data_IF_820183364745
#
_entry.id   IF_820183364745
#
_cell.length_a   1.000
_cell.length_b   1.000
_cell.length_c   1.000
_cell.angle_alpha   90.00
_cell.angle_beta   90.00
_cell.angle_gamma   90.00
#
_symmetry.space_group_name_H-M   'P 1'
#
loop_
_entity.id
_entity.type
_entity.pdbx_description
1 polymer ?
#
# COMPACT_ATOMS: atom_id res chain seq x y z
N UNK A 1 29.42 0.17 -1.23
CA UNK A 1 29.12 1.37 -1.87
C UNK A 1 28.13 1.79 -0.48
N UNK A 2 28.21 2.69 -0.63
CA UNK A 2 26.88 3.06 1.01
C UNK A 2 26.52 4.10 0.46
N UNK A 3 25.15 3.72 0.88
CA UNK A 3 23.62 4.35 0.11
C UNK A 3 23.75 5.81 1.23
N UNK A 4 23.65 6.76 0.59
CA UNK A 4 24.02 8.36 1.48
C UNK A 4 22.40 8.50 1.28
N UNK A 5 21.66 8.73 2.24
CA UNK A 5 20.33 9.34 2.48
C UNK A 5 20.24 10.47 3.52
N UNK A 6 18.76 11.07 3.47
CA UNK A 6 18.66 12.56 4.33
C UNK A 6 17.04 12.50 4.31
N UNK A 7 16.56 12.58 5.56
CA UNK A 7 15.15 13.16 6.19
C UNK A 7 15.21 14.71 6.02
N UNK A 8 14.37 15.04 5.31
CA UNK A 8 13.51 16.46 5.87
C UNK A 8 12.44 16.26 5.93
N UNK A 9 11.72 17.20 7.49
CA UNK A 9 10.31 17.00 8.30
C UNK A 9 10.09 18.47 8.14
N UNK A 10 9.07 18.77 7.22
CA UNK A 10 8.59 20.22 7.73
C UNK A 10 6.91 20.13 8.39
N UNK A 11 7.44 20.76 9.51
CA UNK A 11 6.21 20.61 10.52
C UNK A 11 5.21 22.47 10.45
N UNK A 12 4.09 22.15 10.34
CA UNK A 12 3.40 23.18 10.06
C UNK A 12 3.27 24.22 11.14
N UNK A 13 3.71 23.78 12.61
CA UNK A 13 4.00 24.63 13.64
C UNK A 13 5.44 24.95 13.91
N UNK A 14 6.65 24.65 12.40
CA UNK A 14 7.70 24.94 12.80
C UNK A 14 8.37 25.47 11.80
N UNK A 15 8.79 26.57 12.00
CA UNK A 15 9.29 27.34 11.12
C UNK A 15 10.57 26.89 10.15
N UNK A 16 11.41 26.16 10.99
CA UNK A 16 12.68 25.48 10.72
C UNK A 16 12.05 24.34 10.19
N UNK A 17 12.83 23.47 9.11
CA UNK A 17 12.42 21.95 9.21
C UNK A 17 13.22 21.26 9.73
N UNK A 18 13.26 19.94 10.16
CA UNK A 18 13.93 19.14 10.92
C UNK A 18 14.47 18.49 9.72
N UNK A 19 15.57 18.74 10.13
CA UNK A 19 16.35 17.72 8.87
C UNK A 19 17.75 17.02 10.33
N UNK A 20 17.28 14.96 9.83
CA UNK A 20 17.89 14.39 10.17
C UNK A 20 19.30 13.89 10.47
N UNK A 21 19.80 14.84 8.96
CA UNK A 21 21.15 14.52 8.82
C UNK A 21 22.10 16.16 9.17
N UNK A 22 23.60 16.43 8.76
CA UNK A 22 23.55 17.49 8.54
C UNK A 22 23.03 18.27 7.53
N UNK A 23 22.70 19.72 7.54
CA UNK A 23 22.05 20.62 6.48
C UNK A 23 22.85 20.36 5.14
N UNK A 24 24.57 20.63 5.79
CA UNK A 24 25.14 20.48 4.26
C UNK A 24 25.15 19.33 3.78
N UNK A 25 25.02 17.71 4.52
CA UNK A 25 24.96 16.68 3.62
C UNK A 25 23.50 16.58 2.74
N UNK A 26 22.80 17.18 3.48
CA UNK A 26 21.08 17.36 2.84
C UNK A 26 20.99 18.34 1.54
N UNK A 27 21.65 19.32 1.78
CA UNK A 27 22.02 20.47 0.81
C UNK A 27 22.56 20.03 -0.66
N UNK A 28 24.10 19.10 -0.26
CA UNK A 28 24.36 18.18 -1.34
C UNK A 28 23.74 16.84 -1.81
N UNK A 29 23.36 16.64 -1.31
CA UNK A 29 22.21 15.38 -1.83
C UNK A 29 21.08 15.87 -2.66
N UNK A 30 20.64 16.88 -2.40
CA UNK A 30 19.20 18.02 -3.12
C UNK A 30 20.05 18.08 -4.39
N UNK A 31 20.77 18.97 -4.52
CA UNK A 31 21.76 19.32 -5.53
C UNK A 31 22.07 18.72 -6.39
N UNK A 32 22.47 17.04 -6.02
CA UNK A 32 22.98 15.78 -6.81
C UNK A 32 21.25 15.50 -7.27
N UNK A 33 20.06 15.62 -6.47
CA UNK A 33 18.82 15.04 -6.65
C UNK A 33 18.51 16.05 -8.25
N UNK A 34 18.49 17.15 -7.87
CA UNK A 34 18.07 18.02 -9.20
C UNK A 34 18.87 18.33 -10.05
N UNK A 35 20.16 18.08 -9.97
CA UNK A 35 21.03 17.83 -11.60
C UNK A 35 20.87 16.56 -11.96
N UNK A 36 19.48 15.68 -11.41
CA UNK A 36 19.29 14.22 -12.51
C UNK A 36 18.10 15.08 -13.33
N UNK A 37 17.96 14.74 -14.74
CA UNK A 37 17.06 14.88 -15.42
C UNK A 37 15.93 14.55 -15.12
N UNK A 38 15.05 15.52 -14.98
CA UNK A 38 13.51 15.24 -14.93
C UNK A 38 13.17 13.63 -15.43
N UNK A 39 13.35 13.59 -16.36
CA UNK A 39 12.85 12.24 -17.44
C UNK A 39 13.40 10.97 -16.88
N UNK A 40 14.67 11.26 -16.14
CA UNK A 40 14.94 9.99 -14.86
C UNK A 40 14.40 9.98 -13.33
N UNK A 41 14.28 11.12 -12.98
CA UNK A 41 13.24 10.82 -11.85
C UNK A 41 12.24 10.43 -11.73
N UNK A 42 11.24 11.32 -13.18
CA UNK A 42 9.68 11.25 -12.75
C UNK A 42 9.76 9.67 -13.21
N UNK A 43 10.34 8.57 -13.45
CA UNK A 43 10.39 7.10 -13.47
C UNK A 43 10.36 6.38 -12.23
N UNK A 44 11.28 7.18 -11.30
CA UNK A 44 11.27 6.66 -9.91
C UNK A 44 10.62 7.45 -9.01
N UNK A 45 10.36 8.09 -9.23
CA UNK A 45 9.11 8.25 -7.92
C UNK A 45 7.83 8.00 -8.06
N UNK A 46 7.97 6.89 -8.14
CA UNK A 46 6.42 5.91 -7.64
C UNK A 46 5.46 7.24 -6.78
N UNK A 47 4.67 7.94 -6.86
CA UNK A 47 3.34 8.90 -5.94
C UNK A 47 3.35 7.61 -4.99
N UNK A 48 3.69 7.98 -4.29
CA UNK A 48 3.61 7.01 -2.74
C UNK A 48 1.65 6.88 -2.43
N UNK A 49 0.80 7.68 -3.06
CA UNK A 49 -0.02 7.99 -3.28
C UNK A 49 -0.57 6.55 -3.84
N UNK A 50 -0.01 6.82 -5.23
CA UNK A 50 -0.80 5.08 -5.94
C UNK A 50 0.10 4.12 -5.39
N UNK A 51 0.78 4.30 -4.99
CA UNK A 51 1.18 2.81 -4.14
C UNK A 51 0.65 2.61 -3.08
N UNK A 52 -0.07 3.17 -2.59
CA UNK A 52 -0.98 2.74 -0.99
C UNK A 52 -2.22 2.29 -1.85
N UNK A 53 -2.75 3.31 -3.01
CA UNK A 53 -3.72 2.92 -3.69
C UNK A 53 -4.09 1.44 -4.42
N UNK A 54 -2.92 1.45 -4.84
CA UNK A 54 -2.85 0.06 -5.70
C UNK A 54 -2.56 -1.18 -4.53
N UNK A 55 -2.08 -1.01 -3.34
CA UNK A 55 -2.16 -1.53 -2.41
C UNK A 55 -3.51 -2.00 -1.50
N UNK A 56 -4.23 -1.13 -1.52
CA UNK A 56 -5.15 -1.35 -0.91
C UNK A 56 -6.12 -1.79 -2.13
N UNK A 57 -6.12 -1.55 -3.16
CA UNK A 57 -7.40 -2.00 -4.07
C UNK A 57 -6.85 -3.55 -3.91
N UNK A 58 -5.66 -3.89 -3.80
CA UNK A 58 -5.16 -5.50 -4.37
C UNK A 58 -5.86 -6.10 -3.01
N UNK A 59 -5.77 -5.80 -1.83
CA UNK A 59 -6.51 -6.11 -0.91
C UNK A 59 -7.78 -6.71 -0.56
N UNK A 60 -8.73 -5.44 -1.17
CA UNK A 60 -9.92 -5.29 -1.40
C UNK A 60 -10.28 -6.53 -2.24
N UNK A 61 -9.63 -6.58 -3.48
CA UNK A 61 -9.98 -7.55 -4.80
C UNK A 61 -9.45 -8.89 -3.88
N UNK A 62 -8.36 -9.51 -2.62
CA UNK A 62 -8.18 -10.35 -1.94
C UNK A 62 -9.17 -10.65 -1.39
N UNK A 63 -9.57 -9.84 -0.67
CA UNK A 63 -11.13 -9.70 0.32
C UNK A 63 -12.46 -10.34 -0.24
N UNK A 64 -12.60 -9.72 -1.52
CA UNK A 64 -14.06 -10.08 -2.45
C UNK A 64 -13.58 -11.51 -2.85
N UNK A 65 -12.85 -12.41 -3.54
CA UNK A 65 -12.18 -13.36 -3.73
C UNK A 65 -12.73 -14.55 -2.12
N UNK A 66 -12.23 -14.01 -1.76
CA UNK A 66 -12.09 -14.76 0.03
C UNK A 66 -13.58 -14.90 0.03
N UNK A 67 -14.40 -14.07 0.28
CA UNK A 67 -16.50 -13.33 0.50
C UNK A 67 -16.84 -14.92 -0.53
N UNK A 68 -16.62 -14.67 -2.19
CA UNK A 68 -17.26 -15.03 -2.41
C UNK A 68 -16.73 -17.08 -2.68
N UNK A 69 -15.65 -17.41 -2.21
CA UNK A 69 -15.54 -18.44 -1.99
C UNK A 69 -15.68 -19.28 -0.62
N UNK A 70 -15.87 -18.42 0.34
CA UNK A 70 -16.57 -19.02 1.40
C UNK A 70 -18.23 -18.70 1.30
N UNK A 71 -19.03 -18.32 0.20
CA UNK A 71 -20.25 -18.50 -0.07
C UNK A 71 -20.48 -19.39 -0.95
N UNK A 72 -19.73 -19.75 -1.96
CA UNK A 72 -19.78 -20.98 -2.59
C UNK A 72 -19.52 -22.16 -1.75
N UNK A 73 -18.82 -22.39 -0.81
CA UNK A 73 -18.40 -23.54 0.20
C UNK A 73 -19.97 -23.62 1.30
N UNK A 74 -20.63 -22.54 1.76
CA UNK A 74 -21.63 -22.62 2.32
C UNK A 74 -22.70 -23.03 1.28
N UNK A 75 -22.55 -22.39 0.41
CA UNK A 75 -23.85 -22.98 -0.33
C UNK A 75 -23.63 -24.65 -0.95
N UNK A 76 -22.34 -25.16 -1.14
CA UNK A 76 -22.28 -26.18 -1.11
C UNK A 76 -22.56 -27.22 0.07
N UNK A 77 -22.04 -26.60 1.10
CA UNK A 77 -22.66 -27.53 2.60
C UNK A 77 -24.32 -27.59 2.89
N UNK A 78 -24.92 -26.55 1.96
CA UNK A 78 -26.30 -26.30 2.43
C UNK A 78 -26.54 -27.48 1.27
N UNK A 79 -26.72 -27.50 -0.21
CA UNK A 79 -26.87 -28.28 -0.67
C UNK A 79 -26.72 -29.82 -0.65
N UNK A 80 -25.57 -30.18 0.44
CA UNK A 80 -25.09 -30.97 0.31
C UNK A 80 -26.03 -31.82 1.90
N UNK A 81 -26.45 -31.12 3.08
CA UNK A 81 -27.42 -31.06 3.93
C UNK A 81 -28.88 -31.27 3.71
N UNK A 82 -28.89 -30.84 2.44
CA UNK A 82 -30.37 -30.62 1.89
C UNK A 82 -30.62 -32.58 1.37
N UNK A 83 -29.05 -33.28 0.47
CA UNK A 83 -29.47 -34.29 -0.44
C UNK A 83 -29.24 -35.34 1.02
N UNK A 84 -28.36 -35.05 2.01
CA UNK A 84 -28.44 -36.27 3.14
C UNK A 84 -30.03 -36.20 3.86
N UNK A 85 -31.01 -34.96 3.63
CA UNK A 85 -32.42 -35.01 4.11
C UNK A 85 -31.85 -34.42 5.90
N UNK A 86 -30.86 -33.98 6.09
CA UNK A 86 -30.46 -33.43 7.56
C UNK A 86 -31.29 -31.89 7.57
N UNK A 87 -31.73 -31.32 6.42
CA UNK A 87 -33.06 -29.95 6.62
C UNK A 87 -34.18 -30.49 7.18
N UNK A 88 -34.20 -30.49 8.55
CA UNK A 88 -35.26 -30.51 9.20
C UNK A 88 -36.18 -29.23 9.32
N UNK A 89 -37.31 -29.49 8.39
CA UNK A 89 -38.19 -28.04 8.12
C UNK A 89 -38.62 -28.11 9.17
N UNK A 90 -38.21 -26.39 9.64
CA UNK A 90 -39.08 -25.78 10.74
C UNK A 90 -40.69 -25.31 10.05
N UNK A 91 -41.55 -26.58 9.91
CA UNK A 91 -42.96 -26.23 10.12
C UNK A 91 -43.13 -26.34 11.42
#
# INVERSE_FOLDING_TARGET
MWLKGGLIIYSLDKLEPMVWSSHDEVQSLLKKFYQVPEMENNKKSMKLELYYKEKASKSQDQLKKQNRKTEEVKVGQFILQIDQGLVKGQY
#
